data_IF_760465905109
#
_entry.id   IF_760465905109
#
_cell.length_a   1.000
_cell.length_b   1.000
_cell.length_c   1.000
_cell.angle_alpha   90.00
_cell.angle_beta   90.00
_cell.angle_gamma   90.00
#
_symmetry.space_group_name_H-M   'P 1'
#
loop_
_entity.id
_entity.type
_entity.pdbx_description
1 polymer ?
#
# COMPACT_ATOMS: atom_id res chain seq x y z
N UNK A 1 -13.34 7.56 4.05
CA UNK A 1 -12.23 6.57 3.45
C UNK A 1 -11.72 7.05 1.92
N UNK A 2 -12.13 7.91 1.21
CA UNK A 2 -11.52 8.30 0.02
C UNK A 2 -10.53 8.97 0.03
N UNK A 3 -9.52 9.35 1.05
CA UNK A 3 -8.98 10.31 1.24
C UNK A 3 -7.89 9.36 1.49
N UNK A 4 -7.83 7.91 1.27
CA UNK A 4 -6.34 6.61 1.23
C UNK A 4 -5.87 7.11 -0.69
N UNK A 5 -6.67 7.38 -1.56
CA UNK A 5 -7.02 7.75 -2.71
C UNK A 5 -5.78 8.94 -2.85
N UNK A 6 -5.31 10.01 -1.70
CA UNK A 6 -5.01 10.90 -1.90
C UNK A 6 -3.62 10.56 -1.47
N UNK A 7 -3.13 9.19 -0.98
CA UNK A 7 -1.83 8.92 -0.29
C UNK A 7 -1.04 7.91 -0.83
N UNK A 8 -0.86 7.95 -2.13
CA UNK A 8 -0.33 6.13 -2.89
C UNK A 8 0.65 5.90 -2.57
N UNK A 9 1.76 6.77 -1.76
CA UNK A 9 2.74 6.53 -1.10
C UNK A 9 2.50 5.64 0.37
N UNK A 10 1.47 5.80 1.11
CA UNK A 10 1.36 5.85 2.04
C UNK A 10 0.51 4.45 2.01
N UNK A 11 -0.09 3.77 0.89
CA UNK A 11 -0.40 2.36 0.31
C UNK A 11 0.63 1.45 0.00
N UNK A 12 1.45 1.81 -0.49
CA UNK A 12 2.40 1.25 -0.72
C UNK A 12 3.49 1.10 -0.23
N UNK A 13 3.63 1.76 0.99
CA UNK A 13 5.04 1.94 2.04
C UNK A 13 4.71 0.97 2.75
N UNK A 14 3.20 0.72 3.24
CA UNK A 14 1.96 -0.12 4.24
C UNK A 14 2.40 -1.41 3.90
N UNK A 15 1.89 -1.68 2.64
CA UNK A 15 1.78 -2.84 1.99
C UNK A 15 3.12 -3.39 1.59
N UNK A 16 4.03 -2.82 1.19
CA UNK A 16 5.04 -3.53 1.05
C UNK A 16 5.94 -3.88 2.12
N UNK A 17 5.89 -3.23 3.07
CA UNK A 17 7.29 -3.28 4.52
C UNK A 17 6.39 -4.49 5.36
N UNK A 18 4.81 -4.41 5.38
CA UNK A 18 4.42 -5.37 6.20
C UNK A 18 4.48 -6.90 4.93
N UNK A 19 4.23 -7.05 4.42
CA UNK A 19 4.18 -8.55 3.37
C UNK A 19 5.92 -8.64 3.41
N UNK A 20 6.31 -8.03 3.33
CA UNK A 20 7.83 -8.22 3.06
C UNK A 20 8.87 -8.46 4.38
N UNK A 21 8.09 -7.48 5.63
CA UNK A 21 8.45 -7.67 6.71
C UNK A 21 10.31 -7.24 6.68
N UNK A 22 10.23 -5.85 5.61
CA UNK A 22 11.33 -5.38 5.88
C UNK A 22 11.22 -3.61 5.80
N UNK A 23 12.30 -3.08 5.92
CA UNK A 23 11.82 -1.43 5.62
C UNK A 23 12.12 -1.29 3.97
N UNK A 24 11.57 0.18 3.90
CA UNK A 24 12.25 0.59 2.24
C UNK A 24 13.12 0.29 1.87
N UNK A 25 14.46 0.47 2.94
CA UNK A 25 15.76 0.02 1.78
C UNK A 25 15.64 -0.92 0.59
N UNK A 26 15.62 -2.29 1.29
CA UNK A 26 15.92 -3.42 0.32
C UNK A 26 14.24 -3.28 -0.82
N UNK A 27 13.43 -3.01 -0.26
CA UNK A 27 12.16 -3.31 -1.37
C UNK A 27 12.88 -2.40 -2.61
N UNK A 28 12.90 -0.93 -2.40
CA UNK A 28 13.62 0.02 -3.28
C UNK A 28 14.89 -0.44 -4.46
N UNK A 29 15.54 -1.30 -3.59
CA UNK A 29 17.05 -1.41 -4.19
C UNK A 29 17.35 -2.98 -4.96
N UNK A 30 15.79 -3.70 -4.46
CA UNK A 30 15.57 -4.94 -5.43
C UNK A 30 13.98 -4.37 -6.86
N UNK A 31 15.01 -4.59 -7.98
CA UNK A 31 14.19 -4.58 -9.11
C UNK A 31 12.97 -4.81 -9.06
N UNK A 32 12.42 -6.08 -8.59
CA UNK A 32 11.11 -6.76 -8.67
C UNK A 32 10.49 -6.07 -7.60
N UNK A 33 10.82 -6.26 -6.44
CA UNK A 33 9.95 -5.30 -4.88
C UNK A 33 9.50 -3.66 -5.96
N UNK A 34 11.23 -2.98 -6.22
CA UNK A 34 10.68 -2.10 -6.91
C UNK A 34 9.46 -1.83 -7.82
N UNK A 35 9.33 -2.26 -8.34
CA UNK A 35 8.47 -2.57 -9.41
C UNK A 35 6.97 -3.02 -8.82
N UNK A 36 7.16 -3.81 -8.41
CA UNK A 36 6.01 -3.88 -7.36
C UNK A 36 5.26 -3.06 -6.54
N UNK A 37 6.24 -2.73 -5.47
CA UNK A 37 5.73 -1.02 -4.66
C UNK A 37 5.20 -0.25 -5.91
N UNK A 38 5.59 0.58 -7.35
CA UNK A 38 5.52 1.19 -8.32
C UNK A 38 4.15 0.91 -8.63
N UNK A 39 3.26 -0.28 -9.06
CA UNK A 39 2.50 -0.73 -9.86
C UNK A 39 1.40 -0.60 -8.19
N UNK A 40 1.62 -1.22 -7.09
CA UNK A 40 0.54 -0.67 -6.36
C UNK A 40 -0.08 0.23 -6.29
N UNK A 41 1.00 1.78 -6.04
CA UNK A 41 0.24 3.01 -6.12
C UNK A 41 0.22 3.27 -7.16
N UNK A 42 0.39 3.01 -9.03
CA UNK A 42 -0.72 2.92 -10.15
C UNK A 42 -1.93 2.66 -9.60
N UNK A 43 -2.17 1.30 -9.06
CA UNK A 43 -3.50 1.23 -8.71
C UNK A 43 -4.35 2.00 -8.38
N UNK A 44 -3.32 2.78 -6.79
CA UNK A 44 -4.19 3.70 -6.56
C UNK A 44 -4.77 4.82 -7.52
N UNK A 45 -3.40 5.39 -7.76
CA UNK A 45 -3.84 6.34 -8.47
C UNK A 45 -5.03 6.31 -9.84
N UNK A 46 -4.61 5.25 -10.36
CA UNK A 46 -6.15 4.98 -11.67
C UNK A 46 -7.18 5.12 -10.92
N UNK A 47 -7.50 4.57 -9.58
CA UNK A 47 -8.62 4.49 -8.69
C UNK A 47 -9.20 6.14 -8.26
N UNK A 48 -8.30 6.31 -7.65
CA UNK A 48 -8.12 7.72 -7.54
C UNK A 48 -8.72 8.63 -8.75
N UNK A 49 -8.25 8.92 -9.68
CA UNK A 49 -8.84 9.90 -11.16
C UNK A 49 -10.12 9.43 -11.24
N UNK A 50 -10.11 7.94 -11.50
CA UNK A 50 -11.64 7.60 -11.67
C UNK A 50 -12.65 7.72 -11.01
N UNK A 51 -12.51 7.90 -9.30
CA UNK A 51 -13.59 8.52 -8.79
C UNK A 51 -13.27 10.15 -8.21
N UNK A 52 -12.72 11.02 -9.52
CA UNK A 52 -12.32 12.07 -9.52
C UNK A 52 -11.47 13.27 -8.73
N UNK A 53 -10.26 12.17 -7.87
CA UNK A 53 -9.42 12.97 -7.56
C UNK A 53 -8.34 13.78 -8.69
N UNK A 54 -7.80 14.90 -8.57
CA UNK A 54 -7.16 15.09 -9.43
C UNK A 54 -5.60 15.18 -9.23
N UNK A 55 -5.48 13.92 -9.08
CA UNK A 55 -3.97 13.11 -9.41
C UNK A 55 -3.53 13.24 -10.42
N UNK A 56 -2.05 13.65 -10.96
CA UNK A 56 -1.52 13.52 -12.17
C UNK A 56 -1.38 12.23 -12.65
N UNK A 57 -1.14 11.85 -13.78
CA UNK A 57 -0.84 10.40 -14.30
C UNK A 57 -0.07 9.95 -14.05
N UNK A 58 1.38 10.39 -13.87
CA UNK A 58 2.41 10.28 -13.29
C UNK A 58 2.68 10.00 -11.99
N UNK A 59 1.83 9.99 -11.25
CA UNK A 59 1.73 10.40 -9.17
C UNK A 59 2.28 9.67 -8.67
N UNK A 60 2.34 8.15 -9.31
CA UNK A 60 2.65 7.17 -8.48
C UNK A 60 4.35 6.75 -8.78
N UNK A 61 4.96 7.31 -10.28
CA UNK A 61 6.15 7.35 -10.05
C UNK A 61 6.83 8.68 -9.69
N UNK A 62 6.08 9.75 -9.30
CA UNK A 62 6.56 10.81 -8.51
C UNK A 62 6.84 10.54 -7.04
N UNK A 63 5.88 9.70 -6.33
CA UNK A 63 5.70 9.28 -5.09
C UNK A 63 7.38 8.08 -4.96
N UNK A 64 7.53 7.42 -5.59
CA UNK A 64 8.25 6.75 -5.87
C UNK A 64 9.91 6.83 -6.07
N UNK A 65 9.71 8.01 -6.57
CA UNK A 65 10.96 9.22 -6.42
C UNK A 65 11.06 9.91 -5.43
N UNK A 66 10.08 10.04 -4.43
CA UNK A 66 10.18 10.33 -3.32
C UNK A 66 10.56 9.00 -2.11
N UNK A 67 10.43 8.16 -2.41
CA UNK A 67 10.25 7.35 -1.25
C UNK A 67 11.95 6.84 -1.72
N UNK A 68 12.45 7.45 -2.44
CA UNK A 68 14.26 7.45 -3.50
C UNK A 68 15.11 8.01 -1.93
N UNK A 69 14.13 9.22 -1.99
CA UNK A 69 15.05 10.55 -0.86
C UNK A 69 14.71 10.01 0.49
N UNK A 70 13.88 8.87 1.07
CA UNK A 70 13.79 8.80 2.47
C UNK A 70 15.18 7.69 2.98
N UNK A 71 14.85 7.59 4.33
CA UNK A 71 15.85 6.85 4.78
C UNK A 71 15.51 5.62 4.79
N UNK A 72 16.47 4.39 4.69
CA UNK A 72 16.37 3.44 3.86
C UNK A 72 15.65 2.37 5.17
N UNK A 73 16.27 2.42 6.54
CA UNK A 73 15.37 2.20 7.49
C UNK A 73 13.97 2.59 7.37
N UNK A 74 13.35 3.21 7.07
CA UNK A 74 12.09 4.04 7.23
C UNK A 74 11.04 2.62 6.84
N UNK A 75 9.99 2.67 7.99
CA UNK A 75 8.92 1.57 7.46
C UNK A 75 7.94 2.14 7.87
N UNK A 76 6.49 1.20 8.04
CA UNK A 76 5.56 1.82 8.18
C UNK A 76 5.07 1.26 9.89
N UNK A 77 3.75 1.84 10.12
CA UNK A 77 2.92 1.77 11.16
C UNK A 77 2.46 -0.14 10.72
N UNK A 78 1.74 -0.20 10.41
CA UNK A 78 1.35 -1.62 9.87
C UNK A 78 2.28 -2.99 9.88
N UNK A 79 4.03 -2.50 9.17
CA UNK A 79 4.76 -3.31 9.55
C UNK A 79 5.02 -3.50 11.12
N UNK A 80 4.93 -2.57 11.82
CA UNK A 80 5.18 -2.56 13.27
C UNK A 80 3.87 -3.22 13.51
N UNK A 81 2.79 -2.75 13.56
CA UNK A 81 1.97 -3.27 14.00
C UNK A 81 1.29 -5.05 14.00
N UNK A 82 2.51 -5.53 12.38
CA UNK A 82 2.31 -7.01 12.29
C UNK A 82 3.21 -7.49 13.42
N UNK A 83 3.94 -7.35 13.49
CA UNK A 83 5.68 -7.74 14.30
C UNK A 83 4.69 -7.75 15.68
N UNK A 84 4.28 -6.71 16.16
CA UNK A 84 3.24 -6.64 17.26
C UNK A 84 2.50 -8.04 17.80
N UNK A 85 1.76 -8.37 16.31
CA UNK A 85 0.69 -8.80 16.83
C UNK A 85 -0.33 -8.01 16.78
N UNK A 86 -0.50 -6.88 16.64
CA UNK A 86 -1.44 -5.82 16.80
C UNK A 86 -3.01 -5.68 15.64
N UNK A 87 -3.53 -5.24 15.78
CA UNK A 87 -4.72 -4.83 14.37
C UNK A 87 -3.98 -4.19 13.35
N UNK A 88 -4.28 -4.90 12.21
CA UNK A 88 -4.07 -4.06 11.60
C UNK A 88 -5.08 -3.09 10.94
N UNK A 89 -4.71 -1.84 9.86
CA UNK A 89 -5.41 -1.15 9.24
C UNK A 89 -5.34 -1.12 7.60
N UNK A 90 -5.20 -2.33 7.22
CA UNK A 90 -5.32 -3.31 5.85
C UNK A 90 -6.15 -2.61 5.15
N UNK A 91 -7.65 -3.53 6.14
CA UNK A 91 -9.08 -2.52 5.12
C UNK A 91 -9.05 -1.40 5.04
N UNK A 92 -8.42 -0.37 5.30
CA UNK A 92 -8.67 0.82 5.49
C UNK A 92 -7.13 1.61 3.45
N UNK A 93 -6.63 0.70 3.92
CA UNK A 93 -5.60 1.20 3.10
C UNK A 93 -5.80 0.31 1.65
N UNK A 94 -4.79 -0.86 1.75
CA UNK A 94 -5.01 -1.89 0.26
C UNK A 94 -6.47 -2.43 0.18
N UNK A 95 -7.08 -3.27 1.09
CA UNK A 95 -8.26 -3.35 1.16
C UNK A 95 -8.98 -1.84 0.83
N UNK A 96 -9.53 -0.95 1.27
CA UNK A 96 -10.12 0.65 0.78
C UNK A 96 -10.05 0.43 -0.36
N UNK A 97 -9.02 0.89 -1.04
CA UNK A 97 -8.13 0.38 -2.56
C UNK A 97 -9.23 -0.39 -3.44
N UNK A 98 -9.17 -1.47 -2.87
CA UNK A 98 -10.23 -2.65 -3.54
C UNK A 98 -11.60 -2.48 -3.35
N UNK A 99 -11.94 -1.35 -2.38
CA UNK A 99 -13.31 -1.53 -2.53
C UNK A 99 -13.81 -0.25 -3.12
N UNK A 100 -12.90 0.91 -3.06
CA UNK A 100 -13.46 1.88 -4.10
C UNK A 100 -13.15 1.64 -5.64
N UNK A 101 -11.92 0.71 -6.05
CA UNK A 101 -12.24 0.28 -7.19
C UNK A 101 -13.05 -0.41 -8.27
N UNK A 102 -14.19 -1.20 -7.22
CA UNK A 102 -14.99 -1.77 -7.48
C UNK A 102 -15.92 -0.87 -7.99
N UNK A 103 -15.98 0.42 -6.81
CA UNK A 103 -17.23 1.28 -7.08
C UNK A 103 -16.93 2.07 -8.89
N UNK A 104 -16.19 1.83 -9.42
CA UNK A 104 -15.76 2.43 -10.50
C UNK A 104 -15.24 1.35 -11.61
N UNK A 105 -15.41 0.06 -10.86
CA UNK A 105 -15.66 -0.83 -11.99
C UNK A 105 -14.04 -1.17 -12.23
N UNK A 106 -13.03 -0.47 -11.59
CA UNK A 106 -11.90 -0.84 -11.65
C UNK A 106 -11.11 -1.97 -11.29
N UNK A 107 -10.18 -3.22 -11.67
CA UNK A 107 -9.55 -4.01 -10.42
C UNK A 107 -8.38 -3.50 -10.23
N UNK A 108 -7.84 -4.18 -8.92
CA UNK A 108 -6.59 -3.35 -8.53
C UNK A 108 -6.24 -4.75 -7.41
N UNK A 109 -5.57 -5.86 -8.71
CA UNK A 109 -5.25 -7.12 -8.02
C UNK A 109 -3.98 -7.27 -7.55
N UNK A 110 -3.22 -6.18 -7.15
CA UNK A 110 -1.81 -6.14 -6.27
C UNK A 110 -2.67 -5.77 -4.73
N UNK A 111 -3.39 -4.70 -4.48
CA UNK A 111 -3.64 -4.59 -3.82
C UNK A 111 -4.70 -5.21 -3.14
N UNK A 112 -5.49 -6.31 -3.99
CA UNK A 112 -6.52 -7.05 -3.75
C UNK A 112 -5.12 -8.35 -2.57
N UNK A 113 -4.33 -8.52 -3.44
CA UNK A 113 -3.40 -9.69 -3.20
C UNK A 113 -3.24 -9.03 -1.63
N UNK A 114 -2.36 -8.16 -1.26
CA UNK A 114 -1.85 -7.56 -0.27
C UNK A 114 -3.03 -7.45 0.76
N UNK A 115 -4.00 -7.22 0.71
CA UNK A 115 -5.38 -7.61 1.90
C UNK A 115 -5.74 -8.67 2.15
N UNK A 116 -5.41 -10.23 0.71
CA UNK A 116 -5.70 -10.96 1.25
C UNK A 116 -4.20 -11.96 1.70
N UNK A 117 -3.30 -11.27 1.63
CA UNK A 117 -2.10 -11.76 2.13
C UNK A 117 -2.08 -11.56 3.53
N UNK A 118 -2.38 -10.28 4.03
CA UNK A 118 -2.39 -9.83 5.93
C UNK A 118 -4.06 -10.02 6.11
N UNK A 119 -4.88 -10.78 5.50
CA UNK A 119 -6.29 -10.71 6.32
C UNK A 119 -6.14 -11.44 7.26
N UNK A 120 -5.55 -12.51 7.41
CA UNK A 120 -5.72 -13.70 8.58
C UNK A 120 -4.64 -12.90 9.71
N UNK A 121 -3.84 -11.80 9.50
CA UNK A 121 -3.44 -10.68 10.45
C UNK A 121 -4.12 -9.58 10.90
N UNK A 122 -5.20 -9.45 9.95
CA UNK A 122 -5.91 -7.77 10.39
C UNK A 122 -6.31 -8.16 11.81
N UNK A 123 -6.94 -8.39 12.53
CA UNK A 123 -7.61 -8.75 13.57
C UNK A 123 -6.81 -8.64 15.08
N UNK A 124 -5.57 -8.75 14.48
CA UNK A 124 -4.19 -8.77 15.60
C UNK A 124 -3.89 -10.30 15.65
N UNK A 125 -3.31 -10.47 17.15
CA UNK A 125 -3.32 -12.27 17.57
C UNK A 125 -4.91 -12.62 18.09
N UNK A 126 -5.02 -13.76 17.74
CA UNK A 126 -6.00 -14.06 19.27
C UNK A 126 -6.05 -15.11 19.76
N UNK A 127 -4.83 -15.71 19.95
CA UNK A 127 -4.20 -16.06 21.39
C UNK A 127 -3.76 -15.35 22.54
N UNK A 128 -4.11 -14.28 22.69
CA UNK A 128 -3.35 -13.55 23.63
C UNK A 128 -4.99 -12.58 24.67
#
# INVERSE_FOLDING_TARGET
>A
MRCVLLHPHLVGLSATTATMRVPIGPIRANPQSRAFLLDLMREVVVVGRAHGVPLPEDYAEQRLKFADGVSPVMTSSMHHDLERGNRLEVRWLSGGVVELGKEVGIETPLNRAVADILAIHANGRSDH
#
